data_IF_295967956677
#
_entry.id   IF_295967956677
#
_cell.length_a   1.000
_cell.length_b   1.000
_cell.length_c   1.000
_cell.angle_alpha   90.00
_cell.angle_beta   90.00
_cell.angle_gamma   90.00
#
_symmetry.space_group_name_H-M   'P 1'
#
loop_
_entity.id
_entity.type
_entity.pdbx_description
1 polymer ?
#
# COMPACT_ATOMS: atom_id res chain seq x y z
N UNK A 1 -36.55 -7.72 26.46
CA UNK A 1 -35.84 -8.29 26.00
C UNK A 1 -36.71 -8.49 24.86
N UNK A 2 -36.03 -8.90 23.35
CA UNK A 2 -36.55 -8.73 22.14
C UNK A 2 -37.43 -10.25 22.19
N UNK A 3 -38.30 -10.24 21.49
CA UNK A 3 -39.07 -11.75 21.39
C UNK A 3 -38.17 -12.24 20.11
N UNK A 4 -37.65 -13.54 20.77
CA UNK A 4 -37.52 -14.43 19.06
C UNK A 4 -38.35 -14.52 17.93
N UNK A 5 -37.62 -14.18 17.07
CA UNK A 5 -38.18 -13.67 16.02
C UNK A 5 -36.89 -14.92 14.76
N UNK A 6 -37.86 -15.52 13.41
CA UNK A 6 -37.03 -15.99 12.32
C UNK A 6 -38.03 -16.10 11.38
N UNK A 7 -37.69 -15.46 10.30
CA UNK A 7 -38.34 -15.56 8.71
C UNK A 7 -37.15 -16.63 8.48
N UNK A 8 -37.45 -17.77 7.97
CA UNK A 8 -36.17 -18.89 7.64
C UNK A 8 -35.96 -18.42 5.98
N UNK A 9 -37.05 -18.26 5.67
CA UNK A 9 -37.15 -17.69 3.80
C UNK A 9 -36.26 -16.28 4.00
N UNK A 10 -36.02 -15.69 4.54
CA UNK A 10 -35.31 -13.82 4.96
C UNK A 10 -34.13 -14.24 5.23
N UNK A 11 -33.86 -14.96 5.61
CA UNK A 11 -32.38 -15.62 6.53
C UNK A 11 -31.36 -15.49 5.27
N UNK A 12 -32.04 -16.12 3.61
CA UNK A 12 -31.01 -16.37 2.77
C UNK A 12 -30.58 -14.83 2.20
N UNK A 13 -30.91 -13.58 2.45
CA UNK A 13 -31.09 -11.73 2.34
C UNK A 13 -29.65 -11.54 3.36
N UNK A 14 -29.51 -12.19 4.74
CA UNK A 14 -28.54 -12.35 5.11
C UNK A 14 -27.36 -12.84 4.42
N UNK A 15 -27.43 -14.43 4.38
CA UNK A 15 -26.16 -15.35 3.46
C UNK A 15 -25.83 -14.13 2.15
N UNK A 16 -26.64 -14.43 1.22
CA UNK A 16 -26.15 -13.04 0.24
C UNK A 16 -25.68 -11.95 0.46
N UNK A 17 -25.89 -11.49 1.22
CA UNK A 17 -24.57 -10.28 1.78
C UNK A 17 -23.44 -10.69 2.19
N UNK A 18 -23.23 -11.90 3.34
CA UNK A 18 -21.83 -12.25 3.54
C UNK A 18 -21.24 -12.68 2.30
N UNK A 19 -21.67 -13.53 0.87
CA UNK A 19 -21.20 -14.19 0.24
C UNK A 19 -20.82 -13.00 -1.17
N UNK A 20 -21.59 -11.89 -1.16
CA UNK A 20 -21.29 -10.57 -1.96
C UNK A 20 -20.05 -10.18 -0.84
N UNK A 21 -19.78 -9.97 0.22
CA UNK A 21 -18.82 -9.05 1.07
C UNK A 21 -17.23 -10.31 0.71
N UNK A 22 -17.77 -11.24 0.52
CA UNK A 22 -16.37 -12.32 0.57
C UNK A 22 -16.23 -12.11 -1.02
N UNK A 23 -16.92 -11.86 -1.73
CA UNK A 23 -16.84 -11.78 -3.49
C UNK A 23 -16.16 -10.85 -3.50
N UNK A 24 -16.46 -9.49 -2.99
CA UNK A 24 -15.80 -8.04 -3.27
C UNK A 24 -14.15 -8.02 -2.91
N UNK A 25 -14.11 -9.04 -1.11
CA UNK A 25 -12.79 -9.17 -0.99
C UNK A 25 -12.05 -9.93 -1.95
N UNK A 26 -12.42 -11.10 -2.34
CA UNK A 26 -11.90 -11.50 -3.05
C UNK A 26 -11.70 -10.47 -4.75
N UNK A 27 -12.63 -10.31 -5.31
CA UNK A 27 -11.83 -8.98 -6.18
C UNK A 27 -10.54 -8.24 -5.60
N UNK A 28 -10.99 -7.67 -4.32
CA UNK A 28 -10.20 -6.61 -4.23
C UNK A 28 -8.95 -7.22 -3.79
N UNK A 29 -8.80 -8.48 -2.94
CA UNK A 29 -7.76 -9.25 -3.26
C UNK A 29 -6.70 -9.25 -5.09
N UNK A 30 -7.52 -9.97 -5.43
CA UNK A 30 -7.07 -10.20 -7.08
C UNK A 30 -6.62 -9.04 -7.80
N UNK A 31 -7.19 -7.94 -7.45
CA UNK A 31 -6.63 -6.77 -7.76
C UNK A 31 -5.55 -5.86 -6.99
N UNK A 32 -5.47 -6.56 -5.94
CA UNK A 32 -3.84 -5.99 -5.20
C UNK A 32 -2.48 -6.51 -6.04
N UNK A 33 -3.18 -7.72 -5.76
CA UNK A 33 -1.89 -8.95 -6.39
C UNK A 33 -1.56 -8.58 -7.86
N UNK A 34 -2.29 -8.69 -8.79
CA UNK A 34 -2.59 -8.07 -10.16
C UNK A 34 -1.20 -6.48 -10.46
N UNK A 35 -1.83 -5.70 -9.51
CA UNK A 35 -1.19 -4.42 -9.47
C UNK A 35 0.19 -3.73 -8.55
N UNK A 36 0.42 -4.92 -7.13
CA UNK A 36 1.30 -4.46 -6.50
C UNK A 36 2.10 -6.03 -6.15
N UNK A 37 2.29 -7.13 -7.09
CA UNK A 37 2.84 -8.07 -7.43
C UNK A 37 4.69 -7.48 -7.94
N UNK A 38 5.39 -6.83 -7.47
CA UNK A 38 6.21 -5.94 -8.25
C UNK A 38 7.84 -7.08 -7.83
N UNK A 39 8.30 -6.92 -9.62
CA UNK A 39 9.39 -7.55 -9.76
C UNK A 39 10.42 -6.89 -9.55
N UNK A 40 11.01 -6.49 -8.37
CA UNK A 40 12.36 -5.62 -8.43
C UNK A 40 13.77 -6.10 -8.88
N UNK A 41 14.38 -5.44 -9.25
CA UNK A 41 15.61 -5.65 -10.19
C UNK A 41 16.48 -5.31 -8.90
N UNK A 42 17.65 -5.74 -8.59
CA UNK A 42 18.23 -5.41 -7.71
C UNK A 42 19.49 -4.36 -7.35
N UNK A 43 18.99 -3.64 -8.13
CA UNK A 43 19.92 -2.52 -7.62
C UNK A 43 19.35 -1.13 -7.43
N UNK A 44 20.03 -0.06 -7.39
CA UNK A 44 19.86 1.13 -7.21
C UNK A 44 19.11 1.42 -5.40
N UNK A 45 18.36 2.57 -4.97
CA UNK A 45 18.26 3.01 -4.13
C UNK A 45 16.50 2.05 -4.08
N UNK A 46 16.13 1.47 -4.69
CA UNK A 46 14.68 0.92 -4.62
C UNK A 46 14.81 0.50 -3.84
N UNK A 47 16.37 -0.16 -3.97
CA UNK A 47 16.63 -1.53 -3.12
C UNK A 47 16.08 -1.88 -1.39
N UNK A 48 16.26 -0.24 -1.06
CA UNK A 48 15.94 -0.13 0.48
C UNK A 48 14.51 -0.24 0.78
N UNK A 49 13.74 -0.05 -0.52
CA UNK A 49 12.07 -0.41 -0.11
C UNK A 49 11.87 -2.00 -0.40
N UNK A 50 12.26 -2.85 -0.76
CA UNK A 50 11.79 -4.07 -0.96
C UNK A 50 11.37 -5.06 -0.07
N UNK A 51 12.35 -4.78 1.05
CA UNK A 51 11.65 -5.31 2.12
C UNK A 51 10.47 -5.08 2.95
N UNK A 52 10.58 -3.27 2.88
CA UNK A 52 9.41 -2.76 3.25
C UNK A 52 8.09 -3.05 2.51
N UNK A 53 8.17 -3.23 1.18
CA UNK A 53 7.09 -3.37 0.15
C UNK A 53 6.32 -4.84 0.56
N UNK A 54 7.17 -5.87 0.68
CA UNK A 54 6.79 -7.23 0.68
C UNK A 54 6.02 -7.16 1.94
N UNK A 55 6.54 -6.65 2.88
CA UNK A 55 5.86 -6.70 4.19
C UNK A 55 4.71 -6.06 4.06
N UNK A 56 4.72 -4.76 3.36
CA UNK A 56 2.94 -4.07 3.11
C UNK A 56 2.36 -4.77 2.05
N UNK A 57 2.90 -5.32 1.38
CA UNK A 57 1.94 -6.25 0.68
C UNK A 57 1.41 -7.44 1.27
N UNK A 58 2.44 -8.01 1.87
CA UNK A 58 1.95 -9.43 2.39
C UNK A 58 0.52 -8.84 3.41
N UNK A 59 0.70 -7.87 4.35
CA UNK A 59 -0.44 -7.52 5.20
C UNK A 59 -1.47 -6.79 4.72
N UNK A 60 -1.34 -6.12 3.94
CA UNK A 60 -2.79 -5.71 2.54
C UNK A 60 -2.99 -7.33 2.35
N UNK A 61 -2.36 -8.01 1.66
CA UNK A 61 -2.83 -9.42 0.90
C UNK A 61 -3.49 -10.66 1.92
N UNK A 62 -2.47 -10.48 3.20
CA UNK A 62 -3.39 -11.67 4.40
C UNK A 62 -4.78 -10.85 4.51
N UNK A 63 -4.90 -9.94 5.42
CA UNK A 63 -5.95 -9.05 5.54
C UNK A 63 -7.02 -8.93 4.80
N UNK A 64 -6.96 -8.71 3.26
CA UNK A 64 -8.42 -9.01 2.17
C UNK A 64 -8.27 -10.78 2.12
N UNK A 65 -7.85 -11.60 2.34
CA UNK A 65 -7.43 -12.90 2.66
C UNK A 65 -8.93 -13.09 3.72
N UNK A 66 -7.91 -13.37 4.62
CA UNK A 66 -8.64 -13.10 6.09
C UNK A 66 -10.40 -12.51 5.60
N UNK A 67 -10.73 -11.34 5.28
CA UNK A 67 -11.37 -10.58 5.12
C UNK A 67 -12.41 -11.66 4.67
N UNK A 68 -12.20 -12.03 3.34
CA UNK A 68 -13.15 -12.75 2.53
C UNK A 68 -13.54 -14.09 3.19
N UNK A 69 -12.69 -14.54 4.03
CA UNK A 69 -12.50 -16.38 4.61
C UNK A 69 -13.53 -15.92 5.87
N UNK A 70 -13.44 -15.02 6.92
CA UNK A 70 -14.56 -14.83 7.60
C UNK A 70 -15.68 -14.79 6.99
N UNK A 71 -15.88 -13.46 6.00
CA UNK A 71 -17.35 -13.43 5.37
C UNK A 71 -18.03 -14.56 4.84
N UNK A 72 -17.50 -15.87 4.10
CA UNK A 72 -17.80 -16.58 3.69
C UNK A 72 -18.00 -17.82 4.92
N UNK A 73 -17.44 -17.90 5.96
CA UNK A 73 -17.87 -18.63 7.03
C UNK A 73 -18.57 -18.06 7.55
N UNK A 74 -19.36 -17.01 7.58
CA UNK A 74 -20.36 -16.56 8.67
C UNK A 74 -21.26 -16.95 7.19
N UNK A 75 -21.39 -16.81 6.19
CA UNK A 75 -22.60 -17.18 5.47
C UNK A 75 -22.54 -18.71 5.23
N UNK A 76 -21.85 -19.37 5.08
CA UNK A 76 -21.95 -20.54 6.18
C UNK A 76 -23.17 -21.16 6.72
N UNK A 77 -22.31 -20.67 7.86
CA UNK A 77 -23.53 -20.61 8.87
C UNK A 77 -24.47 -20.57 9.10
N UNK A 78 -25.16 -19.02 8.73
CA UNK A 78 -26.07 -17.92 8.32
C UNK A 78 -26.91 -19.21 7.15
N UNK A 79 -26.48 -20.12 6.49
CA UNK A 79 -26.95 -20.80 5.54
C UNK A 79 -27.36 -22.21 6.44
N UNK A 80 -26.82 -22.67 7.23
CA UNK A 80 -26.89 -23.61 8.51
C UNK A 80 -28.00 -23.46 9.15
N UNK A 81 -27.94 -22.03 10.09
CA UNK A 81 -28.64 -21.59 10.43
C UNK A 81 -30.54 -22.00 9.98
N UNK A 82 -30.12 -21.29 8.84
CA UNK A 82 -31.32 -21.30 8.03
C UNK A 82 -31.94 -22.69 7.54
N UNK A 83 -31.44 -23.57 7.59
CA UNK A 83 -31.75 -24.94 7.29
C UNK A 83 -32.66 -25.72 8.52
N UNK A 84 -31.93 -25.33 9.41
CA UNK A 84 -32.26 -26.04 10.55
C UNK A 84 -33.43 -25.30 11.21
N UNK A 85 -33.73 -23.56 11.10
CA UNK A 85 -35.05 -23.00 11.49
C UNK A 85 -35.84 -23.28 10.63
N UNK A 86 -35.49 -23.98 9.39
CA UNK A 86 -36.87 -24.34 8.41
C UNK A 86 -37.31 -25.96 8.48
N UNK A 87 -36.96 -26.54 9.53
CA UNK A 87 -37.00 -27.61 9.85
C UNK A 87 -37.70 -27.66 11.45
N UNK A 88 -37.62 -26.79 11.71
CA UNK A 88 -38.57 -26.65 13.32
C UNK A 88 -39.25 -26.16 13.43
N UNK A 89 -40.40 -26.25 14.55
CA UNK A 89 -41.53 -25.99 14.65
C UNK A 89 -40.99 -24.48 15.53
N UNK A 90 -41.70 -23.51 15.67
CA UNK A 90 -41.23 -22.14 15.64
C UNK A 90 -40.96 -22.32 17.43
N UNK A 91 -41.63 -22.79 17.99
CA UNK A 91 -41.31 -23.03 19.86
C UNK A 91 -39.96 -23.75 20.31
N UNK A 92 -39.65 -25.09 19.36
CA UNK A 92 -38.16 -25.81 19.03
C UNK A 92 -37.03 -24.64 18.63
N UNK A 93 -37.23 -23.55 17.46
CA UNK A 93 -36.55 -22.82 17.38
C UNK A 93 -36.11 -21.81 18.16
N UNK A 94 -37.10 -21.41 19.17
CA UNK A 94 -36.93 -20.64 20.32
C UNK A 94 -36.45 -21.06 21.46
N UNK A 95 -36.34 -22.27 21.60
CA UNK A 95 -35.64 -23.47 22.52
C UNK A 95 -34.30 -23.20 22.05
N UNK A 96 -34.23 -23.81 20.74
CA UNK A 96 -32.34 -23.80 20.43
C UNK A 96 -31.96 -22.66 20.19
N UNK A 97 -32.33 -21.08 20.00
CA UNK A 97 -32.07 -19.90 20.10
C UNK A 97 -31.77 -19.27 22.08
N UNK A 98 -32.43 -19.48 22.32
CA UNK A 98 -32.13 -19.55 23.62
C UNK A 98 -30.92 -20.29 24.80
N UNK A 99 -30.08 -21.53 23.76
CA UNK A 99 -29.65 -21.87 24.32
C UNK A 99 -27.97 -21.12 23.25
N UNK A 100 -27.93 -20.12 22.47
CA UNK A 100 -27.06 -19.48 21.99
C UNK A 100 -26.23 -18.32 23.13
N UNK A 101 -24.66 -18.09 23.10
CA UNK A 101 -23.95 -17.49 23.82
C UNK A 101 -24.59 -16.30 23.71
N UNK A 102 -25.34 -15.52 22.63
CA UNK A 102 -25.32 -14.61 22.19
C UNK A 102 -24.36 -13.42 22.01
N UNK A 103 -24.99 -12.12 21.66
CA UNK A 103 -23.48 -10.90 21.58
C UNK A 103 -23.11 -11.35 22.90
N UNK A 104 -21.56 -10.57 23.10
CA UNK A 104 -20.56 -10.20 24.01
C UNK A 104 -21.55 -9.08 25.33
N UNK A 105 -22.01 -7.72 24.15
CA UNK A 105 -22.18 -7.45 24.77
C UNK A 105 -23.54 -6.24 24.15
N UNK A 106 -25.39 -6.81 24.26
CA UNK A 106 -25.99 -6.90 23.47
C UNK A 106 -26.83 -5.49 23.82
N UNK A 107 -25.88 -4.79 24.55
CA UNK A 107 -26.46 -3.04 24.60
C UNK A 107 -25.77 -2.23 23.93
N UNK A 108 -24.30 -2.85 23.76
CA UNK A 108 -23.34 -1.45 23.06
C UNK A 108 -23.76 -2.20 21.58
N UNK A 109 -24.33 -3.37 21.18
CA UNK A 109 -24.39 -3.85 19.82
C UNK A 109 -25.62 -2.92 19.47
N UNK A 110 -26.52 -2.84 20.32
CA UNK A 110 -27.99 -1.93 19.82
C UNK A 110 -27.92 -0.51 19.76
N UNK A 111 -26.52 -0.22 20.66
CA UNK A 111 -26.61 1.04 20.44
C UNK A 111 -25.37 1.69 19.18
N UNK A 112 -24.97 1.06 19.34
CA UNK A 112 -24.16 1.01 17.44
C UNK A 112 -25.39 0.89 16.48
N UNK A 113 -26.02 -0.03 16.48
CA UNK A 113 -27.07 -0.01 15.33
C UNK A 113 -27.74 1.20 15.26
N UNK A 114 -28.39 1.87 16.27
CA UNK A 114 -29.31 2.97 16.12
C UNK A 114 -28.54 3.99 16.51
N UNK A 115 -27.31 4.40 16.68
CA UNK A 115 -27.08 5.73 16.62
C UNK A 115 -26.17 6.12 15.63
N UNK A 116 -26.37 7.73 15.48
CA UNK A 116 -25.68 8.57 14.13
C UNK A 116 -25.29 7.96 12.99
N UNK A 117 -26.40 6.87 12.45
CA UNK A 117 -25.77 6.30 10.71
C UNK A 117 -26.61 7.05 9.84
N UNK A 118 -26.29 8.57 9.32
CA UNK A 118 -26.72 9.13 8.10
C UNK A 118 -26.95 8.09 6.83
N UNK A 119 -25.60 7.80 6.55
CA UNK A 119 -25.53 6.26 5.62
C UNK A 119 -26.43 5.46 5.32
N UNK A 120 -27.05 5.44 6.72
CA UNK A 120 -28.37 4.25 6.90
C UNK A 120 -30.15 4.83 6.78
N UNK A 121 -29.59 6.43 6.60
CA UNK A 121 -31.21 7.61 6.70
C UNK A 121 -31.66 7.41 4.90
N UNK A 122 -32.39 6.82 5.04
CA UNK A 122 -33.31 6.51 3.64
C UNK A 122 -34.21 5.62 3.66
N UNK A 123 -35.07 5.52 3.19
CA UNK A 123 -35.89 4.69 2.33
C UNK A 123 -34.97 3.09 1.28
N UNK A 124 -34.40 2.10 2.22
CA UNK A 124 -33.91 1.39 1.60
C UNK A 124 -34.17 0.48 1.78
N UNK A 125 -34.39 -0.91 0.85
CA UNK A 125 -34.58 -2.51 0.93
C UNK A 125 -32.98 -3.28 1.90
N UNK A 126 -33.93 -4.03 2.45
CA UNK A 126 -33.40 -4.58 3.70
C UNK A 126 -32.11 -5.58 2.93
N UNK A 127 -30.83 -5.64 3.55
CA UNK A 127 -29.84 -6.40 3.14
C UNK A 127 -29.32 -5.72 1.67
N UNK A 128 -29.88 -4.35 0.82
CA UNK A 128 -29.11 -3.62 -0.29
C UNK A 128 -27.95 -3.21 -0.11
N UNK A 129 -26.80 -3.28 -0.34
CA UNK A 129 -25.67 -2.70 -0.53
C UNK A 129 -26.05 -1.00 -0.09
N UNK A 130 -25.13 -0.52 0.36
CA UNK A 130 -25.04 0.88 0.81
C UNK A 130 -23.94 1.85 -0.23
N UNK A 131 -22.69 1.32 -0.33
CA UNK A 131 -21.81 1.14 -1.15
C UNK A 131 -21.61 0.31 -2.02
N UNK A 132 -20.77 0.56 -3.42
CA UNK A 132 -20.18 0.11 -4.56
C UNK A 132 -18.34 -0.55 -4.60
N UNK A 133 -17.87 -1.55 -3.57
CA UNK A 133 -16.91 -1.78 -3.53
C UNK A 133 -15.73 -1.73 -4.91
N UNK A 134 -16.24 -2.48 -6.24
CA UNK A 134 -15.52 -2.47 -7.45
C UNK A 134 -15.75 -1.20 -8.14
N UNK A 135 -16.85 -0.08 -7.87
CA UNK A 135 -16.47 0.83 -8.05
C UNK A 135 -14.87 1.79 -7.59
N UNK A 136 -14.19 1.11 -6.86
CA UNK A 136 -13.14 1.45 -6.64
C UNK A 136 -12.17 0.82 -7.38
N UNK A 137 -12.17 -0.41 -7.61
CA UNK A 137 -11.18 -0.94 -8.37
C UNK A 137 -10.99 -1.03 -9.70
N UNK A 138 -10.69 0.41 -10.16
CA UNK A 138 -10.25 0.84 -11.64
C UNK A 138 -8.95 0.65 -11.70
N UNK A 139 -8.15 0.77 -13.13
CA UNK A 139 -6.77 1.13 -13.13
C UNK A 139 -6.44 2.33 -12.74
N UNK A 140 -5.47 1.55 -11.43
CA UNK A 140 -4.34 2.69 -10.91
C UNK A 140 -4.19 3.84 -11.88
N UNK A 141 -4.29 5.08 -11.71
CA UNK A 141 -3.65 6.55 -12.27
C UNK A 141 -2.43 6.63 -12.57
N UNK A 142 -1.34 6.54 -12.78
CA UNK A 142 -0.16 7.67 -12.25
C UNK A 142 -0.89 9.16 -12.02
N UNK A 143 -1.23 9.15 -10.44
CA UNK A 143 -1.88 9.92 -10.05
C UNK A 143 -0.61 11.59 -9.58
N UNK A 144 0.18 11.70 -10.40
CA UNK A 144 1.00 12.43 -10.17
C UNK A 144 1.70 13.07 -11.52
N UNK A 145 1.85 14.08 -11.54
CA UNK A 145 2.46 15.24 -12.30
C UNK A 145 4.04 14.60 -12.22
N UNK A 146 4.78 14.19 -11.94
CA UNK A 146 6.06 13.44 -11.73
C UNK A 146 5.76 12.57 -12.92
N UNK A 147 7.07 12.95 -13.99
CA UNK A 147 7.10 12.08 -15.10
C UNK A 147 8.01 11.45 -14.82
N UNK A 148 7.51 10.41 -14.55
CA UNK A 148 8.20 9.16 -13.78
C UNK A 148 8.87 8.40 -15.57
N UNK A 149 10.24 8.67 -15.37
CA UNK A 149 11.28 8.64 -16.06
C UNK A 149 11.59 6.83 -16.10
N UNK A 150 11.44 6.62 -17.41
CA UNK A 150 12.46 4.84 -17.62
C UNK A 150 13.85 5.57 -17.83
N UNK A 151 14.94 5.92 -16.65
CA UNK A 151 16.16 6.26 -16.70
C UNK A 151 16.82 5.77 -17.77
N UNK A 152 17.35 5.84 -19.02
CA UNK A 152 18.48 5.22 -18.98
C UNK A 152 19.73 5.95 -19.07
N UNK A 153 20.06 6.45 -17.73
CA UNK A 153 21.22 7.16 -17.07
C UNK A 153 22.20 7.20 -17.59
N UNK A 154 22.66 5.56 -18.54
CA UNK A 154 23.60 5.78 -19.53
C UNK A 154 23.47 6.45 -21.07
N UNK A 155 22.67 6.86 -21.04
CA UNK A 155 22.30 7.54 -22.92
C UNK A 155 22.24 9.38 -22.15
N UNK A 156 21.11 9.15 -20.99
CA UNK A 156 20.53 10.79 -20.17
C UNK A 156 21.72 11.48 -19.76
N UNK A 157 22.27 10.94 -18.88
CA UNK A 157 23.66 11.42 -17.98
C UNK A 157 24.94 11.28 -18.47
N UNK A 158 25.07 10.20 -19.27
CA UNK A 158 26.41 9.45 -19.77
C UNK A 158 26.38 9.21 -21.20
N UNK A 159 26.13 10.42 -21.61
CA UNK A 159 26.67 10.68 -23.06
C UNK A 159 27.98 12.24 -23.15
N UNK A 160 29.18 11.71 -22.30
CA UNK A 160 30.03 12.43 -22.10
C UNK A 160 31.25 11.23 -22.93
N UNK A 161 31.58 11.71 -24.06
CA UNK A 161 32.41 10.69 -24.91
C UNK A 161 34.05 10.21 -24.09
N UNK A 162 34.43 8.85 -24.40
CA UNK A 162 35.21 8.27 -24.04
C UNK A 162 35.94 9.34 -23.14
N UNK A 163 36.75 9.89 -23.54
CA UNK A 163 37.71 10.89 -22.52
C UNK A 163 37.32 11.27 -21.44
N UNK A 164 36.07 12.09 -21.43
CA UNK A 164 35.74 12.10 -19.95
C UNK A 164 35.39 11.23 -19.23
N UNK A 165 35.04 10.31 -19.29
CA UNK A 165 35.44 9.10 -18.44
C UNK A 165 37.04 8.50 -18.19
N UNK A 166 37.61 8.66 -19.03
CA UNK A 166 39.46 8.64 -18.88
C UNK A 166 39.97 9.76 -17.92
N UNK A 167 39.56 10.79 -17.93
CA UNK A 167 39.72 11.76 -16.90
C UNK A 167 39.07 12.04 -15.65
N UNK A 168 38.12 11.77 -15.61
CA UNK A 168 37.32 11.02 -14.34
C UNK A 168 37.81 9.62 -13.28
N UNK A 169 38.22 8.35 -13.83
CA UNK A 169 39.29 7.45 -13.66
C UNK A 169 40.23 7.99 -13.21
N UNK A 170 40.90 9.29 -14.16
CA UNK A 170 42.24 9.56 -13.88
C UNK A 170 42.09 10.37 -12.16
N UNK A 171 41.04 11.12 -12.05
CA UNK A 171 41.07 12.35 -10.90
C UNK A 171 40.58 11.09 -9.66
N UNK A 172 39.40 10.45 -9.84
CA UNK A 172 38.69 9.78 -8.74
C UNK A 172 39.23 7.96 -9.09
N UNK A 173 40.52 7.69 -9.61
CA UNK A 173 40.31 6.01 -9.69
C UNK A 173 39.21 5.14 -9.95
N UNK A 174 38.12 5.67 -10.17
CA UNK A 174 37.16 4.76 -10.91
C UNK A 174 35.97 5.53 -11.52
N UNK A 175 35.16 5.06 -12.46
CA UNK A 175 33.89 6.21 -13.06
C UNK A 175 33.12 6.56 -12.06
N UNK A 176 32.41 7.76 -11.62
CA UNK A 176 31.87 7.89 -10.30
C UNK A 176 30.50 8.38 -11.14
N UNK A 177 30.54 8.21 -12.15
CA UNK A 177 29.16 8.54 -12.98
C UNK A 177 27.98 6.99 -13.38
N UNK A 178 28.79 5.76 -13.28
CA UNK A 178 27.89 4.77 -13.47
C UNK A 178 27.88 4.46 -12.27
N UNK A 179 28.13 3.85 -10.89
CA UNK A 179 28.21 4.31 -10.01
C UNK A 179 26.71 5.29 -9.46
N UNK A 180 26.68 6.10 -9.67
CA UNK A 180 25.47 7.35 -9.95
C UNK A 180 23.94 6.82 -10.26
N UNK A 181 24.55 6.97 -11.74
CA UNK A 181 23.53 6.12 -12.23
C UNK A 181 23.14 5.04 -11.72
N UNK A 182 23.20 3.94 -11.99
CA UNK A 182 22.74 2.68 -10.75
C UNK A 182 22.05 2.80 -9.91
N UNK A 183 22.26 3.84 -9.34
CA UNK A 183 21.13 4.29 -8.01
C UNK A 183 20.02 5.22 -8.42
N UNK A 184 19.12 5.28 -9.48
CA UNK A 184 18.42 5.84 -9.71
C UNK A 184 17.27 4.48 -10.64
N UNK A 185 18.56 3.38 -11.37
CA UNK A 185 17.57 2.23 -11.45
C UNK A 185 16.71 1.97 -10.89
N UNK A 186 15.66 1.34 -11.35
CA UNK A 186 14.36 0.39 -10.82
C UNK A 186 13.27 1.38 -11.19
N UNK A 187 12.04 -0.01 -11.74
CA UNK A 187 10.64 0.40 -11.51
C UNK A 187 9.95 1.22 -10.70
N UNK A 188 10.28 2.62 -10.41
CA UNK A 188 9.78 3.04 -9.64
C UNK A 188 7.90 3.69 -10.29
N UNK A 189 8.12 3.56 -11.22
CA UNK A 189 6.57 3.73 -12.34
C UNK A 189 5.83 2.40 -11.32
N UNK A 190 6.22 1.47 -11.56
CA UNK A 190 4.93 0.20 -10.97
C UNK A 190 5.28 0.20 -9.22
N UNK A 191 6.29 1.12 -8.76
CA UNK A 191 6.22 1.04 -7.62
C UNK A 191 5.32 2.39 -6.96
N UNK A 192 5.21 3.23 -7.30
CA UNK A 192 3.99 4.11 -7.70
C UNK A 192 2.50 4.14 -7.81
N UNK A 193 2.65 3.13 -9.41
CA UNK A 193 1.54 2.18 -9.13
C UNK A 193 0.50 1.42 -8.57
N UNK A 194 1.61 0.60 -7.46
CA UNK A 194 1.31 -0.09 -6.35
C UNK A 194 0.57 0.58 -5.42
N UNK A 195 1.46 2.44 -4.79
CA UNK A 195 0.90 2.71 -4.10
C UNK A 195 -0.43 3.23 -3.82
N UNK A 196 -0.51 3.47 -5.18
CA UNK A 196 -2.54 4.19 -5.73
C UNK A 196 -3.11 2.98 -5.87
N UNK A 197 -2.46 1.54 -6.19
CA UNK A 197 -3.09 0.31 -6.00
C UNK A 197 -3.88 -0.33 -4.78
N UNK A 198 -3.19 0.24 -3.53
CA UNK A 198 -3.00 0.30 -2.48
C UNK A 198 -4.44 0.72 -1.63
N UNK A 199 -4.16 2.37 -2.41
CA UNK A 199 -4.98 3.14 -1.82
C UNK A 199 -6.47 3.01 -2.18
N UNK A 200 -6.68 2.52 -3.24
CA UNK A 200 -8.02 2.00 -4.42
C UNK A 200 -8.74 0.86 -3.28
N UNK A 201 -7.61 -0.01 -3.02
CA UNK A 201 -7.94 -0.99 -2.15
C UNK A 201 -8.54 -1.37 -1.04
N UNK A 202 -7.88 -0.17 -0.34
CA UNK A 202 -8.26 0.31 0.72
C UNK A 202 -9.55 1.00 1.01
N UNK A 203 -10.15 1.82 -0.39
CA UNK A 203 -11.37 2.26 -0.48
C UNK A 203 -12.52 1.16 -0.71
N UNK A 204 -11.96 0.05 -1.67
CA UNK A 204 -13.10 -0.56 -1.76
C UNK A 204 -12.98 -1.53 -0.22
N UNK A 205 -11.77 -1.75 0.38
CA UNK A 205 -12.34 -2.15 2.11
C UNK A 205 -13.18 -2.06 2.53
N UNK A 206 -13.05 -0.58 3.15
CA UNK A 206 -13.79 0.55 3.87
C UNK A 206 -15.23 0.52 2.88
N UNK A 207 -15.73 -0.02 1.51
CA UNK A 207 -16.94 0.04 1.48
C UNK A 207 -17.50 -1.31 1.70
N UNK A 208 -16.72 -2.30 1.68
CA UNK A 208 -17.16 -3.87 1.87
C UNK A 208 -17.64 -3.59 3.66
N UNK A 209 -16.84 -3.13 4.41
CA UNK A 209 -17.53 -2.80 5.81
C UNK A 209 -18.56 -2.39 6.02
N UNK A 210 -18.47 -0.90 5.41
CA UNK A 210 -20.09 -0.19 5.35
C UNK A 210 -21.36 -0.88 4.90
N UNK A 211 -21.07 -1.75 3.88
CA UNK A 211 -21.92 -3.00 3.69
C UNK A 211 -22.47 -3.99 4.97
N UNK A 212 -21.09 -4.75 5.33
CA UNK A 212 -21.39 -5.56 6.57
C UNK A 212 -22.47 -4.45 7.55
N UNK A 213 -21.86 -3.28 8.20
CA UNK A 213 -22.29 -2.89 9.09
C UNK A 213 -23.83 -2.63 9.13
N UNK A 214 -24.00 -1.74 7.56
CA UNK A 214 -25.47 -1.92 7.04
C UNK A 214 -26.56 -3.48 7.05
N UNK A 215 -25.73 -4.27 6.72
CA UNK A 215 -26.21 -5.67 7.34
C UNK A 215 -26.99 -6.13 8.20
N UNK A 216 -26.16 -6.12 9.25
CA UNK A 216 -26.03 -6.01 10.74
C UNK A 216 -27.34 -5.46 11.51
N UNK A 217 -27.69 -4.43 10.43
CA UNK A 217 -28.62 -3.49 10.94
C UNK A 217 -29.91 -3.69 10.32
N UNK A 218 -30.62 -4.51 9.40
CA UNK A 218 -31.21 -5.39 8.82
C UNK A 218 -31.78 -6.77 9.20
N UNK A 219 -30.69 -7.07 9.98
CA UNK A 219 -30.56 -8.64 10.40
C UNK A 219 -31.99 -8.79 11.18
N UNK A 220 -32.34 -7.91 11.98
CA UNK A 220 -33.77 -7.57 13.06
C UNK A 220 -34.86 -7.58 12.24
N UNK A 221 -34.95 -7.39 11.00
CA UNK A 221 -36.03 -7.44 10.02
C UNK A 221 -36.60 -9.01 9.85
N UNK A 222 -35.61 -9.99 9.97
CA UNK A 222 -36.01 -11.10 9.02
C UNK A 222 -35.46 -12.03 10.72
N UNK A 223 -34.48 -11.85 11.70
CA UNK A 223 -34.14 -12.66 12.35
C UNK A 223 -33.61 -12.00 13.94
N UNK A 224 -34.27 -12.23 15.30
CA UNK A 224 -34.32 -11.72 16.35
C UNK A 224 -34.30 -12.76 17.32
N UNK A 225 -33.16 -12.79 18.09
CA UNK A 225 -32.70 -13.84 19.83
C UNK A 225 -31.08 -13.62 19.46
N UNK A 226 -30.79 -14.53 19.99
CA UNK A 226 -29.56 -14.71 20.78
C UNK A 226 -28.85 -14.88 19.54
N UNK A 227 -29.06 -15.96 18.23
CA UNK A 227 -27.87 -15.99 17.59
C UNK A 227 -28.00 -14.72 16.44
N UNK A 228 -29.52 -14.14 16.27
CA UNK A 228 -29.07 -12.90 15.42
C UNK A 228 -28.25 -11.66 16.35
N UNK A 229 -28.57 -11.77 17.08
CA UNK A 229 -27.25 -10.59 18.10
C UNK A 229 -25.97 -10.73 17.79
N UNK A 230 -25.60 -12.33 17.95
CA UNK A 230 -23.91 -12.80 17.72
C UNK A 230 -23.76 -12.09 16.36
N UNK A 231 -24.75 -12.85 15.15
CA UNK A 231 -24.18 -12.26 13.54
C UNK A 231 -24.16 -10.92 13.52
N UNK A 232 -24.86 -9.72 14.42
CA UNK A 232 -24.92 -8.77 14.35
C UNK A 232 -23.54 -7.86 15.01
N UNK A 233 -23.36 -8.62 16.05
CA UNK A 233 -21.97 -8.42 16.40
C UNK A 233 -20.70 -8.30 15.70
N UNK A 234 -20.95 -9.53 15.04
CA UNK A 234 -19.89 -10.41 13.99
C UNK A 234 -19.50 -9.23 12.86
N UNK A 235 -20.96 -9.01 12.40
CA UNK A 235 -20.97 -8.19 11.12
C UNK A 235 -20.27 -7.04 11.20
N UNK A 236 -20.42 -6.24 12.49
CA UNK A 236 -20.38 -4.93 13.26
C UNK A 236 -18.73 -4.90 13.43
N UNK A 237 -18.30 -6.20 13.98
CA UNK A 237 -16.68 -6.10 14.28
C UNK A 237 -15.89 -6.80 13.07
N UNK A 238 -15.95 -6.85 12.05
CA UNK A 238 -15.75 -7.82 10.41
C UNK A 238 -15.86 -6.51 9.73
N UNK A 239 -17.22 -5.60 9.66
CA UNK A 239 -16.97 -4.28 9.01
C UNK A 239 -16.18 -3.14 9.20
N UNK A 240 -16.45 -3.01 11.05
CA UNK A 240 -15.17 -1.85 11.32
C UNK A 240 -13.92 -2.20 11.30
N UNK A 241 -13.27 -3.40 10.76
CA UNK A 241 -12.12 -3.95 10.81
C UNK A 241 -11.62 -3.59 9.16
N UNK A 242 -12.74 -3.90 7.90
CA UNK A 242 -12.95 -3.84 6.96
C UNK A 242 -12.66 -2.11 6.70
N UNK A 243 -13.05 -1.65 7.52
CA UNK A 243 -13.42 0.13 7.27
C UNK A 243 -11.88 0.99 7.65
N UNK A 244 -11.10 0.36 8.91
CA UNK A 244 -10.25 0.69 9.09
C UNK A 244 -8.89 0.14 8.66
N UNK A 245 -9.17 -0.96 7.32
CA UNK A 245 -8.18 -0.80 6.09
C UNK A 245 -7.51 0.25 5.25
N UNK A 246 -8.78 0.60 5.12
CA UNK A 246 -8.40 2.08 4.36
C UNK A 246 -7.38 3.06 5.01
N UNK A 247 -7.32 3.46 6.18
CA UNK A 247 -6.80 3.96 6.76
C UNK A 247 -4.91 3.51 6.89
N UNK A 248 -4.63 2.58 6.81
CA UNK A 248 -3.74 1.72 6.60
C UNK A 248 -3.07 1.57 5.13
N UNK A 249 -4.01 1.65 4.16
CA UNK A 249 -3.60 1.59 2.87
C UNK A 249 -3.54 2.46 2.21
N UNK A 250 -4.39 4.04 2.76
CA UNK A 250 -3.89 5.29 2.78
C UNK A 250 -2.50 5.71 3.27
N UNK A 251 -2.16 5.56 4.29
CA UNK A 251 -0.90 5.54 4.76
C UNK A 251 0.12 5.02 3.77
N UNK A 252 0.16 3.75 3.17
CA UNK A 252 1.04 3.05 2.56
C UNK A 252 1.34 3.88 1.18
N UNK A 253 0.10 4.38 0.47
CA UNK A 253 -0.17 5.12 -0.76
C UNK A 253 0.90 6.13 -0.36
N UNK A 254 0.72 7.11 0.87
CA UNK A 254 1.67 8.26 0.85
C UNK A 254 2.91 8.48 0.83
N UNK A 255 3.27 7.40 1.85
CA UNK A 255 4.57 6.51 2.04
C UNK A 255 5.16 6.08 0.40
N UNK A 256 4.53 5.71 -0.49
CA UNK A 256 5.56 5.01 -1.51
C UNK A 256 5.69 6.69 -2.36
N UNK A 257 4.49 7.49 -2.31
CA UNK A 257 4.27 8.53 -3.33
C UNK A 257 5.87 9.44 -2.72
N UNK A 258 6.07 9.65 -1.48
CA UNK A 258 6.68 10.09 -0.87
C UNK A 258 8.37 9.54 -1.18
N UNK A 259 8.15 8.49 -1.19
CA UNK A 259 9.93 7.87 -1.77
C UNK A 259 10.08 8.22 -3.16
N UNK A 260 8.73 7.78 -4.04
CA UNK A 260 9.32 8.05 -5.40
C UNK A 260 9.84 9.53 -5.65
N UNK A 261 9.07 10.88 -5.05
CA UNK A 261 9.28 12.14 -5.25
C UNK A 261 10.45 12.55 -4.40
N UNK A 262 10.77 11.77 -3.69
CA UNK A 262 11.97 12.02 -2.96
C UNK A 262 13.19 11.81 -3.80
N UNK A 263 13.02 10.44 -4.33
CA UNK A 263 14.42 9.75 -5.47
C UNK A 263 13.92 10.57 -6.85
N UNK A 264 13.26 11.36 -6.98
CA UNK A 264 12.96 12.60 -8.31
C UNK A 264 13.84 13.64 -7.88
N UNK A 265 13.39 14.16 -7.09
CA UNK A 265 14.33 15.47 -6.27
C UNK A 265 15.80 15.49 -6.40
N UNK A 266 16.13 13.77 -5.56
CA UNK A 266 17.37 13.26 -5.72
C UNK A 266 17.90 13.73 -7.19
N UNK A 267 17.45 13.14 -8.43
CA UNK A 267 17.88 13.01 -9.13
C UNK A 267 18.11 14.58 -10.12
N UNK A 268 16.91 15.24 -9.67
CA UNK A 268 17.24 16.17 -10.44
C UNK A 268 18.20 17.68 -9.71
N UNK A 269 18.60 17.58 -8.73
CA UNK A 269 19.45 17.65 -8.23
C UNK A 269 20.90 17.26 -8.42
N UNK A 270 20.89 16.27 -8.40
CA UNK A 270 22.42 15.51 -8.87
C UNK A 270 23.07 15.40 -10.04
N UNK A 271 21.84 15.64 -11.28
CA UNK A 271 21.72 15.98 -12.94
C UNK A 271 22.29 16.99 -13.04
N UNK A 272 21.89 18.15 -12.06
CA UNK A 272 22.55 19.77 -11.94
C UNK A 272 23.88 19.21 -11.58
N UNK A 273 24.29 19.28 -10.93
CA UNK A 273 25.36 18.96 -10.07
C UNK A 273 26.72 18.03 -11.12
N UNK A 274 26.00 16.88 -11.33
CA UNK A 274 27.15 16.07 -12.59
C UNK A 274 27.52 17.42 -14.04
N UNK A 275 26.46 18.34 -13.99
CA UNK A 275 26.62 18.61 -15.15
C UNK A 275 27.85 20.06 -15.17
N UNK A 276 27.30 20.39 -13.90
CA UNK A 276 28.32 21.16 -13.81
C UNK A 276 30.16 20.76 -12.98
N UNK A 277 29.94 19.58 -12.76
CA UNK A 277 31.03 18.42 -12.64
C UNK A 277 31.51 18.20 -14.28
N UNK A 278 30.78 18.04 -15.01
CA UNK A 278 31.65 17.87 -16.78
C UNK A 278 32.02 18.94 -16.85
N UNK A 279 31.57 20.55 -17.14
CA UNK A 279 32.15 21.59 -16.97
C UNK A 279 33.18 21.33 -16.72
N UNK A 280 33.39 21.86 -14.90
CA UNK A 280 34.81 21.50 -14.79
C UNK A 280 35.80 20.69 -15.33
N UNK A 281 35.14 19.10 -15.24
CA UNK A 281 36.02 18.70 -16.28
C UNK A 281 36.67 18.18 -17.18
N UNK A 282 35.97 19.40 -18.05
CA UNK A 282 35.97 20.07 -19.73
C UNK A 282 37.52 21.08 -19.28
N UNK A 283 37.18 21.46 -18.32
CA UNK A 283 38.23 22.79 -18.25
C UNK A 283 39.60 21.86 -17.83
N UNK A 284 39.32 21.44 -16.95
CA UNK A 284 40.68 20.19 -16.08
C UNK A 284 41.22 19.77 -17.07
N UNK A 285 40.57 18.99 -18.17
CA UNK A 285 41.29 18.41 -19.46
C UNK A 285 41.90 19.48 -20.46
N UNK A 286 41.28 20.53 -20.80
CA UNK A 286 41.91 21.87 -21.56
C UNK A 286 43.23 22.07 -21.14
N UNK A 287 43.50 22.94 -19.43
CA UNK A 287 43.94 23.34 -18.83
C UNK A 287 45.57 22.14 -18.94
N UNK A 288 45.52 20.84 -18.31
CA UNK A 288 46.13 19.61 -18.59
C UNK A 288 46.86 19.72 -19.94
N UNK A 289 46.17 19.41 -21.01
CA UNK A 289 46.47 19.19 -22.41
C UNK A 289 47.70 20.80 -22.52
N UNK A 290 47.24 22.02 -22.45
CA UNK A 290 47.83 23.20 -22.66
C UNK A 290 49.27 22.95 -21.87
N UNK A 291 48.73 23.10 -20.38
CA UNK A 291 50.31 22.47 -19.37
C UNK A 291 51.09 21.88 -19.91
N UNK A 292 50.74 20.96 -20.53
CA UNK A 292 51.89 19.76 -21.27
C UNK A 292 52.33 20.22 -22.65
N UNK A 293 52.07 21.01 -23.57
CA UNK A 293 51.97 21.36 -25.03
C UNK A 293 53.08 22.82 -24.05
N UNK A 294 52.94 23.57 -23.29
CA UNK A 294 53.70 25.02 -22.80
C UNK A 294 54.91 24.41 -22.37
N UNK A 295 55.20 23.32 -21.94
CA UNK A 295 56.46 22.45 -20.84
C UNK A 295 57.75 23.25 -21.72
N UNK A 296 57.79 23.25 -23.33
CA UNK A 296 58.69 23.95 -23.96
C UNK A 296 58.93 25.60 -23.25
N UNK A 297 58.36 26.03 -23.28
CA UNK A 297 58.23 27.50 -23.10
C UNK A 297 58.24 27.89 -21.35
N UNK A 298 59.42 28.77 -20.69
CA UNK A 298 59.57 28.81 -19.67
C UNK A 298 58.39 28.99 -18.27
N UNK A 299 57.19 29.92 -19.12
CA UNK A 299 56.51 30.93 -18.82
C UNK A 299 54.78 29.69 -18.66
N UNK A 300 54.42 29.26 -19.39
CA UNK A 300 53.58 27.89 -19.62
C UNK A 300 53.31 26.36 -18.55
N UNK A 301 53.85 26.61 -17.61
CA UNK A 301 53.91 25.43 -16.56
C UNK A 301 53.24 25.77 -15.65
N UNK A 302 53.37 27.35 -14.78
CA UNK A 302 53.24 27.71 -13.99
C UNK A 302 51.37 28.45 -14.23
N UNK A 303 51.20 28.95 -14.80
CA UNK A 303 49.61 29.41 -14.71
C UNK A 303 48.47 28.39 -15.18
N UNK A 304 48.98 27.09 -15.91
CA UNK A 304 48.60 25.77 -15.87
C UNK A 304 48.20 24.79 -15.34
N UNK A 305 49.04 24.46 -14.14
CA UNK A 305 49.32 23.75 -13.01
C UNK A 305 48.13 24.96 -11.82
N UNK A 306 48.39 25.54 -11.95
CA UNK A 306 47.24 26.48 -10.38
C UNK A 306 45.85 26.76 -11.14
N UNK A 307 45.72 26.79 -12.50
CA UNK A 307 44.61 26.25 -13.34
C UNK A 307 43.62 24.92 -12.63
N UNK A 308 44.77 24.00 -13.43
CA UNK A 308 44.28 22.75 -12.91
C UNK A 308 44.05 22.44 -11.57
N UNK A 309 44.45 22.60 -10.71
CA UNK A 309 44.55 22.39 -9.45
C UNK A 309 43.42 23.31 -8.34
N UNK A 310 42.92 24.01 -8.86
CA UNK A 310 42.08 25.11 -8.34
C UNK A 310 40.55 24.35 -9.14
N UNK A 311 40.85 23.90 -9.94
CA UNK A 311 39.30 22.92 -10.73
C UNK A 311 39.26 21.70 -10.33
N UNK A 312 40.28 21.41 -9.82
CA UNK A 312 40.28 19.90 -9.21
C UNK A 312 39.71 19.80 -8.33
N UNK A 313 40.02 20.71 -6.57
CA UNK A 313 39.86 20.98 -5.98
C UNK A 313 38.15 21.15 -5.82
N UNK A 314 37.42 21.75 -7.20
CA UNK A 314 35.69 21.59 -7.63
C UNK A 314 35.42 21.12 -7.89
N UNK A 315 36.24 20.13 -8.49
CA UNK A 315 35.83 18.49 -9.26
C UNK A 315 35.64 17.63 -7.62
N UNK A 316 36.22 17.91 -6.70
CA UNK A 316 35.94 17.01 -5.75
C UNK A 316 35.28 17.04 -4.75
N UNK A 317 35.26 19.03 -4.60
CA UNK A 317 33.75 19.42 -3.99
C UNK A 317 32.38 18.88 -4.08
N UNK A 318 32.16 19.29 -5.21
CA UNK A 318 31.10 18.38 -6.33
C UNK A 318 30.87 17.48 -6.41
N UNK A 319 32.00 16.32 -6.64
CA UNK A 319 31.84 15.02 -6.29
C UNK A 319 31.13 14.69 -4.91
N UNK A 320 31.81 15.66 -3.74
CA UNK A 320 31.59 15.00 -2.33
C UNK A 320 30.13 15.64 -2.10
N UNK A 321 29.29 16.31 -2.72
CA UNK A 321 28.39 17.39 -2.44
C UNK A 321 27.44 16.24 -3.34
N UNK A 322 27.46 15.60 -4.00
CA UNK A 322 26.78 14.97 -4.45
C UNK A 322 26.49 13.53 -4.10
N UNK A 323 27.73 13.01 -3.32
CA UNK A 323 27.79 11.74 -2.50
C UNK A 323 27.02 11.78 -1.39
N UNK A 324 27.06 13.12 -0.56
CA UNK A 324 26.03 13.78 0.22
C UNK A 324 24.85 13.50 0.56
N UNK A 325 24.62 13.76 -1.45
CA UNK A 325 23.08 13.81 -1.19
C UNK A 325 22.47 12.57 -1.25
N UNK A 326 23.43 11.53 -1.69
CA UNK A 326 22.84 9.79 -1.85
C UNK A 326 23.17 9.56 -0.77
N UNK A 327 23.58 9.83 0.87
CA UNK A 327 23.81 9.26 1.76
C UNK A 327 22.79 9.75 2.51
N UNK A 328 22.12 11.25 2.47
CA UNK A 328 21.03 11.80 3.10
C UNK A 328 19.30 11.27 2.16
N UNK A 329 19.44 10.47 0.95
CA UNK A 329 18.65 10.52 0.54
C UNK A 329 17.79 8.43 0.58
N UNK A 330 19.91 7.80 0.51
CA UNK A 330 19.39 6.60 1.70
C UNK A 330 18.86 7.03 2.98
N UNK A 331 19.02 7.49 3.64
CA UNK A 331 18.34 7.57 5.18
C UNK A 331 17.32 7.88 5.10
N UNK A 332 16.56 8.83 4.15
CA UNK A 332 15.33 9.03 4.54
C UNK A 332 14.51 8.11 2.91
N UNK A 333 14.96 7.15 2.71
CA UNK A 333 14.68 5.78 2.19
C UNK A 333 14.34 4.67 3.11
N UNK A 334 15.16 4.81 3.98
CA UNK A 334 15.06 3.95 5.34
C UNK A 334 14.09 4.24 6.60
N UNK A 335 13.66 5.47 6.59
CA UNK A 335 13.09 6.35 7.23
C UNK A 335 11.77 6.22 6.80
N UNK A 336 11.62 6.63 5.30
CA UNK A 336 9.83 5.85 4.72
C UNK A 336 9.96 4.04 4.98
N UNK A 337 10.97 3.28 4.84
CA UNK A 337 10.66 1.94 4.83
C UNK A 337 10.50 1.57 6.35
N UNK A 338 11.11 2.06 7.60
CA UNK A 338 10.85 1.96 8.84
C UNK A 338 9.32 2.29 9.22
N UNK A 339 8.82 3.38 8.78
CA UNK A 339 7.48 3.82 8.47
C UNK A 339 6.57 2.81 8.15
N UNK A 340 6.62 2.46 7.01
CA UNK A 340 5.69 1.36 6.03
C UNK A 340 5.62 -0.25 6.95
N UNK A 341 6.79 -0.53 7.92
CA UNK A 341 7.27 -1.89 7.94
C UNK A 341 6.20 -1.28 10.24
N UNK A 342 6.51 0.18 10.26
CA UNK A 342 5.57 0.18 11.04
C UNK A 342 3.91 0.27 11.31
N UNK A 343 3.48 0.37 9.98
CA UNK A 343 2.01 0.15 9.92
C UNK A 343 1.08 -0.88 10.45
N UNK A 344 1.82 -1.87 11.02
CA UNK A 344 1.29 -3.10 11.41
C UNK A 344 0.43 -2.86 12.59
N UNK A 345 0.16 -2.01 13.29
CA UNK A 345 -0.47 -1.57 14.32
C UNK A 345 -2.08 -1.49 13.83
N UNK A 346 -2.35 -1.15 12.71
CA UNK A 346 -3.97 -0.63 12.27
C UNK A 346 -4.52 -1.97 11.56
N UNK A 347 -4.38 -2.44 11.24
CA UNK A 347 -4.51 -3.76 10.46
C UNK A 347 -5.69 -5.07 11.41
N UNK A 348 -6.69 -3.76 11.90
CA UNK A 348 -7.76 -4.75 12.50
C UNK A 348 -8.05 -5.79 12.33
N UNK A 349 -8.01 -6.22 10.76
CA UNK A 349 -8.71 -7.78 10.69
C UNK A 349 -8.24 -8.76 11.18
N UNK A 350 -7.06 -8.53 10.89
CA UNK A 350 -5.92 -9.66 11.27
C UNK A 350 -5.85 -10.30 12.90
N UNK A 351 -5.96 -8.80 13.57
CA UNK A 351 -6.53 -9.12 15.01
C UNK A 351 -8.18 -9.66 15.51
N UNK A 352 -8.76 -9.54 14.60
CA UNK A 352 -10.03 -10.26 14.55
C UNK A 352 -9.63 -11.93 14.92
N UNK A 353 -10.32 -12.40 16.76
CA UNK A 353 -9.91 -13.57 16.31
C UNK A 353 -10.57 -14.82 15.36
N UNK A 354 -10.17 -15.50 15.18
CA UNK A 354 -11.24 -16.53 14.39
C UNK A 354 -12.34 -16.48 15.23
N UNK A 355 -13.69 -15.48 14.77
CA UNK A 355 -14.99 -15.19 15.61
C UNK A 355 -15.34 -16.76 15.16
N UNK A 356 -15.35 -17.49 15.71
CA UNK A 356 -16.29 -19.11 15.83
C UNK A 356 -17.06 -18.81 15.18
N UNK A 357 -17.33 -19.03 13.36
CA UNK A 357 -18.65 -18.80 12.90
C UNK A 357 -19.30 -19.64 13.61
N UNK A 358 -20.62 -18.91 13.88
CA UNK A 358 -21.83 -19.29 14.67
C UNK A 358 -21.48 -21.17 15.06
N UNK A 359 -21.42 -21.49 16.22
CA UNK A 359 -20.99 -22.87 16.01
C UNK A 359 -22.46 -23.77 16.28
N UNK A 360 -23.06 -23.84 15.86
CA UNK A 360 -24.44 -25.16 16.26
C UNK A 360 -24.20 -26.11 17.47
N UNK A 361 -25.00 -26.12 18.16
CA UNK A 361 -25.04 -27.36 19.57
C UNK A 361 -25.14 -28.49 18.93
N UNK A 362 -25.94 -28.52 17.95
CA UNK A 362 -25.96 -29.67 17.32
C UNK A 362 -25.03 -30.32 16.61
N UNK A 363 -24.33 -30.38 17.07
CA UNK A 363 -22.83 -30.31 16.44
C UNK A 363 -22.58 -31.58 15.13
N UNK A 364 -22.55 -30.79 13.67
CA UNK A 364 -21.76 -31.89 12.39
C UNK A 364 -20.81 -30.99 12.03
#
# INVERSE_FOLDING_TARGET
MTEFYVDAAGLNSVYNQLVRASGDASDTLEYTRKHCDLGFTDVGLIMRLISPHKHAYGEVTEALTQLKELAQGAGTQVNAAQHDYARTDQAAAARLDAGYPGAKDPAAVRGSLTQGRPDLQGYRSAFTDVAQPGSHLKNPEYAIGIEMWSINPMADLISPSAWLRQVSIWLFSYDPFEGWASQFSGDWKAYVHCGNAMGLAGAAAHDIGRNLVAGATDVSTVWRGKAAEAEQEFQLTLGAAAINLQSACRQYNELYMQAAEAVKKLFDVVSGLISDLLDVLIIINAAAAVGTATIETVVGPIAGYGVAAYYTWQAYDLYKEISSLYGNAEDLLKLIGGSITGIKATLAVKDLPTVQPYHHPAGY
#
